data_IF_429687467124
#
_entry.id   IF_429687467124
#
_cell.length_a   1.000
_cell.length_b   1.000
_cell.length_c   1.000
_cell.angle_alpha   90.00
_cell.angle_beta   90.00
_cell.angle_gamma   90.00
#
_symmetry.space_group_name_H-M   'P 1'
#
loop_
_entity.id
_entity.type
_entity.pdbx_description
1 polymer ?
#
# COMPACT_ATOMS: atom_id res chain seq x y z
N UNK A 1 2.48 -1.02 5.70
CA UNK A 1 1.50 -1.67 5.42
C UNK A 1 1.42 -2.56 4.66
N UNK A 2 1.46 -4.25 4.43
CA UNK A 2 1.29 -5.12 3.53
C UNK A 2 0.36 -5.36 3.41
N UNK A 3 0.17 -6.45 1.79
CA UNK A 3 -1.26 -6.85 1.62
C UNK A 3 -1.84 -7.40 2.71
N UNK A 4 -1.05 -8.46 3.62
CA UNK A 4 -1.64 -9.43 4.85
C UNK A 4 -2.22 -7.93 5.73
N UNK A 5 -2.06 -7.06 5.58
CA UNK A 5 -3.21 -6.15 6.88
C UNK A 5 -4.42 -5.75 6.72
N UNK A 6 -4.74 -6.52 5.17
CA UNK A 6 -6.20 -6.21 4.62
C UNK A 6 -6.75 -7.78 4.95
N UNK A 7 -5.80 -8.70 5.15
CA UNK A 7 -6.82 -10.36 5.49
C UNK A 7 -7.46 -10.32 6.11
N UNK A 8 -8.40 -11.94 6.18
CA UNK A 8 -9.52 -12.07 6.94
C UNK A 8 -9.10 -11.65 8.63
N UNK A 9 -8.03 -12.19 9.09
CA UNK A 9 -7.56 -12.32 10.25
C UNK A 9 -7.02 -10.88 11.13
N UNK A 10 -6.26 -10.40 9.69
CA UNK A 10 -5.79 -8.58 10.78
C UNK A 10 -7.56 -7.89 10.55
N UNK A 11 -8.54 -8.04 9.82
CA UNK A 11 -9.43 -7.39 9.92
C UNK A 11 -10.52 -7.86 10.57
N UNK A 12 -10.45 -8.84 11.38
CA UNK A 12 -11.26 -9.54 12.34
C UNK A 12 -10.20 -9.60 13.80
N UNK A 13 -9.17 -8.96 13.94
CA UNK A 13 -8.59 -8.42 15.55
C UNK A 13 -9.69 -7.97 16.20
N UNK A 14 -9.30 -8.86 17.46
CA UNK A 14 -10.07 -8.18 18.45
C UNK A 14 -9.55 -6.19 18.72
N UNK A 15 -8.23 -6.55 18.54
CA UNK A 15 -7.36 -5.34 19.19
C UNK A 15 -7.93 -4.17 17.93
N UNK A 16 -7.83 -4.38 17.20
CA UNK A 16 -8.13 -3.46 15.83
C UNK A 16 -9.60 -2.93 15.77
N UNK A 17 -10.55 -4.08 16.04
CA UNK A 17 -11.84 -3.83 16.29
C UNK A 17 -11.96 -2.75 17.13
N UNK A 18 -11.22 -2.59 18.34
CA UNK A 18 -11.61 -2.19 19.86
C UNK A 18 -10.58 -0.26 19.29
N UNK A 19 -9.99 -0.24 18.44
CA UNK A 19 -9.47 0.75 17.95
C UNK A 19 -10.23 1.62 16.82
N UNK A 20 -10.70 0.58 16.07
CA UNK A 20 -11.90 1.23 14.79
C UNK A 20 -13.33 2.10 15.55
N UNK A 21 -13.39 1.20 17.15
CA UNK A 21 -14.73 1.33 17.53
C UNK A 21 -14.76 2.97 18.28
N UNK A 22 -13.56 3.72 18.55
CA UNK A 22 -13.01 4.96 19.21
C UNK A 22 -12.56 5.82 17.94
N UNK A 23 -13.00 5.58 16.67
CA UNK A 23 -12.61 6.19 15.35
C UNK A 23 -14.14 7.26 15.39
N UNK A 24 -13.81 8.72 14.94
CA UNK A 24 -15.20 9.13 14.50
C UNK A 24 -14.67 10.14 12.98
N UNK A 25 -15.63 10.16 12.48
CA UNK A 25 -15.38 10.47 10.95
C UNK A 25 -15.72 11.85 10.75
N UNK A 26 -15.61 13.19 10.50
CA UNK A 26 -16.19 14.11 10.35
C UNK A 26 -15.93 14.80 8.68
N UNK A 27 -17.35 15.65 8.32
CA UNK A 27 -16.96 16.08 7.23
C UNK A 27 -16.10 17.60 7.07
N UNK A 28 -14.80 17.51 6.33
CA UNK A 28 -14.13 18.81 6.53
C UNK A 28 -14.35 20.11 6.37
N UNK A 29 -15.48 20.37 5.45
CA UNK A 29 -16.25 21.33 5.34
C UNK A 29 -15.91 21.95 4.33
N UNK A 30 -16.23 23.14 3.99
CA UNK A 30 -16.42 24.28 2.53
C UNK A 30 -14.23 24.00 2.29
N UNK A 31 -13.69 24.58 2.91
CA UNK A 31 -12.23 24.64 3.05
C UNK A 31 -11.94 23.29 2.47
N UNK A 32 -11.80 22.55 2.56
CA UNK A 32 -10.86 20.80 2.37
C UNK A 32 -12.18 20.40 0.96
N UNK A 33 -13.44 20.60 0.98
CA UNK A 33 -13.83 20.85 -0.56
C UNK A 33 -13.22 21.35 -1.45
N UNK A 34 -13.36 22.78 -1.65
CA UNK A 34 -12.10 23.74 -2.21
C UNK A 34 -10.95 23.37 -2.62
N UNK A 35 -10.57 22.28 -1.93
CA UNK A 35 -9.06 21.93 -2.33
C UNK A 35 -9.42 20.80 -3.00
N UNK A 36 -9.90 19.80 -2.87
CA UNK A 36 -10.54 19.22 -3.71
C UNK A 36 -10.77 19.36 -5.61
N UNK A 37 -10.85 18.74 -6.70
CA UNK A 37 -9.70 17.70 -6.79
C UNK A 37 -7.99 17.61 -6.70
N UNK A 38 -7.56 19.09 -5.93
CA UNK A 38 -6.62 19.53 -6.29
C UNK A 38 -5.41 19.01 -5.37
N UNK A 39 -5.97 18.38 -4.03
CA UNK A 39 -5.30 16.87 -3.25
C UNK A 39 -6.08 16.24 -2.52
N UNK A 40 -5.69 15.88 -1.72
CA UNK A 40 -6.42 15.00 -0.92
C UNK A 40 -6.79 15.11 0.57
N UNK A 41 -6.75 16.40 0.76
CA UNK A 41 -6.83 17.20 1.60
C UNK A 41 -7.55 16.64 3.11
N UNK A 42 -6.93 16.23 4.49
CA UNK A 42 -7.22 15.25 5.54
C UNK A 42 -6.44 15.92 6.47
N UNK A 43 -6.91 15.39 8.01
CA UNK A 43 -6.23 15.11 9.22
C UNK A 43 -6.55 14.35 10.21
N UNK A 44 -5.98 14.32 11.08
CA UNK A 44 -6.44 13.33 12.10
C UNK A 44 -5.94 13.93 13.45
N UNK A 45 -6.95 13.79 14.53
CA UNK A 45 -6.73 13.99 16.19
C UNK A 45 -6.49 12.79 16.88
N UNK A 46 -5.97 12.37 17.73
CA UNK A 46 -5.74 11.69 18.71
C UNK A 46 -5.76 12.09 20.01
N UNK A 47 -7.08 11.84 20.66
CA UNK A 47 -7.49 11.90 22.14
C UNK A 47 -7.06 10.57 23.17
N UNK A 48 -6.51 11.13 24.16
CA UNK A 48 -5.60 10.43 24.65
C UNK A 48 -6.65 9.99 26.12
N UNK A 49 -6.97 8.91 26.95
CA UNK A 49 -7.60 9.06 28.20
C UNK A 49 -7.71 10.21 29.02
N UNK A 50 -6.43 10.99 28.94
CA UNK A 50 -6.72 12.38 29.92
C UNK A 50 -6.59 13.73 29.43
N UNK A 51 -7.58 13.31 27.96
CA UNK A 51 -7.77 14.83 27.21
C UNK A 51 -6.92 15.30 26.15
N UNK A 52 -5.61 14.50 26.77
CA UNK A 52 -4.60 15.66 25.53
C UNK A 52 -4.73 15.24 24.09
N UNK A 53 -4.51 15.98 23.44
CA UNK A 53 -4.78 15.83 21.99
C UNK A 53 -3.66 15.84 20.84
N UNK A 54 -3.71 14.97 20.12
CA UNK A 54 -2.24 14.99 18.89
C UNK A 54 -2.52 15.62 17.60
N UNK A 55 -2.63 16.36 17.51
CA UNK A 55 -2.64 16.21 15.94
C UNK A 55 -1.88 16.16 15.00
N UNK A 56 -2.48 15.40 13.26
CA UNK A 56 -1.37 15.33 12.54
C UNK A 56 -0.94 16.44 12.02
N UNK A 57 -2.20 18.35 11.83
CA UNK A 57 -1.83 19.02 11.41
C UNK A 57 -3.17 18.50 9.87
N UNK A 58 -3.05 19.72 9.07
CA UNK A 58 -3.97 19.78 7.53
C UNK A 58 -2.67 18.70 6.93
N UNK A 59 -3.27 17.56 5.78
CA UNK A 59 -2.45 17.15 4.74
C UNK A 59 -3.45 17.33 3.58
N UNK A 60 -2.27 18.33 2.70
CA UNK A 60 -2.91 18.61 1.27
C UNK A 60 -2.65 17.31 0.10
N UNK A 61 -1.49 17.37 0.60
CA UNK A 61 -0.44 16.33 -0.80
C UNK A 61 -0.05 14.92 0.17
N UNK A 62 -0.82 13.36 0.10
CA UNK A 62 -0.31 12.55 0.85
C UNK A 62 0.93 12.32 -0.19
N UNK A 63 2.10 11.33 0.48
CA UNK A 63 3.50 11.15 0.17
C UNK A 63 3.21 10.47 -1.50
N UNK A 64 1.80 9.69 -1.53
CA UNK A 64 2.15 9.04 -3.53
C UNK A 64 0.97 10.01 -4.07
N UNK A 65 1.08 11.27 -3.45
CA UNK A 65 0.56 12.55 -4.73
C UNK A 65 0.94 13.16 -5.75
N UNK A 66 1.12 13.08 -6.32
CA UNK A 66 2.09 14.26 -7.69
C UNK A 66 2.65 15.50 -7.29
N UNK A 67 1.86 16.31 -6.36
CA UNK A 67 2.53 16.98 -6.07
C UNK A 67 3.11 17.14 -4.45
N UNK A 68 3.11 16.05 -4.12
CA UNK A 68 3.99 16.15 -2.57
C UNK A 68 5.88 16.19 -3.52
N UNK A 69 6.03 17.04 -2.96
CA UNK A 69 7.65 17.29 -2.79
C UNK A 69 8.42 17.15 -1.86
N UNK A 70 8.03 16.71 -0.63
CA UNK A 70 8.72 16.63 0.96
C UNK A 70 9.38 14.90 0.85
N UNK A 71 8.22 13.89 0.46
CA UNK A 71 8.33 12.55 0.69
C UNK A 71 9.23 12.21 -0.06
N UNK A 72 10.60 11.19 0.69
CA UNK A 72 11.45 10.14 -0.69
C UNK A 72 10.92 9.39 -1.01
N UNK A 73 9.62 9.90 -2.06
CA UNK A 73 9.22 8.57 -2.78
C UNK A 73 10.19 7.21 -3.21
N UNK A 74 11.54 7.77 -3.75
CA UNK A 74 12.48 7.00 -4.09
C UNK A 74 12.45 5.91 -3.08
N UNK A 75 12.83 6.08 -1.92
CA UNK A 75 13.07 4.98 -1.07
C UNK A 75 11.58 4.49 -0.73
N UNK A 76 10.26 5.14 -0.05
CA UNK A 76 9.19 4.31 -0.49
C UNK A 76 8.94 3.20 -1.43
N UNK A 77 9.05 3.93 -2.67
CA UNK A 77 8.61 3.06 -3.81
C UNK A 77 9.77 1.69 -3.77
N UNK A 78 10.84 1.23 -3.45
CA UNK A 78 12.07 0.72 -3.14
C UNK A 78 11.42 0.10 -1.99
N UNK A 79 11.14 0.46 -0.65
CA UNK A 79 10.39 -0.27 0.49
C UNK A 79 9.12 -1.26 0.00
N UNK A 80 8.31 -0.60 -0.63
CA UNK A 80 7.16 -0.76 -1.30
C UNK A 80 7.34 -2.43 -2.23
N UNK A 81 8.49 -2.04 -3.42
CA UNK A 81 8.41 -3.43 -4.01
C UNK A 81 9.56 -4.45 -4.08
N UNK A 82 10.61 -3.72 -2.86
CA UNK A 82 11.00 -5.04 -2.11
C UNK A 82 9.79 -5.97 -0.97
N UNK A 83 9.18 -5.78 -0.65
CA UNK A 83 8.01 -6.02 0.01
C UNK A 83 7.15 -7.01 -0.89
N UNK A 84 6.75 -6.88 -1.39
CA UNK A 84 5.79 -7.29 -2.41
C UNK A 84 6.86 -8.50 -3.07
N UNK A 85 8.37 -8.08 -3.37
CA UNK A 85 9.38 -8.97 -3.88
C UNK A 85 9.65 -9.98 -3.07
N UNK A 86 9.03 -9.87 -1.85
CA UNK A 86 9.53 -10.70 -0.62
C UNK A 86 8.37 -11.89 -0.90
N UNK A 87 6.99 -11.44 -1.57
CA UNK A 87 5.80 -12.43 -1.28
C UNK A 87 6.38 -13.32 -2.43
N UNK A 88 6.62 -12.82 -3.42
CA UNK A 88 6.71 -13.53 -4.80
C UNK A 88 7.76 -14.09 -5.54
N UNK A 89 9.00 -13.58 -5.25
CA UNK A 89 10.21 -14.32 -5.35
C UNK A 89 11.09 -15.32 -4.17
N UNK A 90 11.52 -16.34 -4.82
CA UNK A 90 11.86 -17.28 -4.33
C UNK A 90 13.39 -16.36 -3.28
N UNK A 91 14.02 -15.56 -4.40
CA UNK A 91 14.89 -14.65 -3.88
C UNK A 91 15.06 -13.41 -3.78
N UNK A 92 16.07 -12.48 -3.11
CA UNK A 92 16.31 -11.39 -3.61
C UNK A 92 17.11 -10.90 -5.32
N UNK A 93 17.88 -11.91 -5.32
CA UNK A 93 18.74 -12.11 -6.78
C UNK A 93 17.66 -12.05 -7.70
N UNK A 94 16.84 -12.93 -7.56
CA UNK A 94 15.88 -12.84 -8.94
C UNK A 94 14.80 -12.27 -9.04
N UNK A 95 14.16 -11.44 -8.17
CA UNK A 95 13.99 -10.31 -7.47
C UNK A 95 14.26 -9.34 -8.82
N UNK A 96 15.81 -8.79 -7.83
CA UNK A 96 16.47 -7.40 -8.55
C UNK A 96 16.58 -7.99 -10.32
N UNK A 97 17.11 -8.96 -10.59
CA UNK A 97 17.27 -9.29 -11.67
C UNK A 97 15.77 -8.66 -12.67
N UNK A 98 14.50 -9.01 -12.18
CA UNK A 98 13.25 -8.67 -12.81
C UNK A 98 12.31 -6.80 -12.66
N UNK A 99 13.05 -6.47 -11.11
CA UNK A 99 12.82 -5.16 -11.21
C UNK A 99 13.99 -4.33 -11.49
N UNK A 100 15.04 -4.57 -11.69
CA UNK A 100 16.57 -3.37 -12.03
C UNK A 100 15.73 -3.17 -13.16
N UNK A 101 15.75 -3.53 -14.82
CA UNK A 101 14.78 -3.38 -15.81
C UNK A 101 14.23 -1.94 -15.75
N UNK A 102 12.82 -2.49 -14.68
CA UNK A 102 11.84 -1.77 -14.77
C UNK A 102 12.35 -0.01 -14.05
N UNK A 103 13.16 -0.12 -13.28
CA UNK A 103 13.19 0.64 -12.48
C UNK A 103 14.18 1.92 -13.37
N UNK A 104 14.97 1.40 -14.26
CA UNK A 104 15.96 1.63 -15.48
C UNK A 104 15.23 1.58 -16.94
N UNK A 105 14.12 1.90 -16.86
CA UNK A 105 12.82 1.26 -18.57
C UNK A 105 13.29 2.73 -19.19
N UNK A 106 13.64 4.17 -18.60
CA UNK A 106 13.99 5.07 -19.56
C UNK A 106 15.03 4.97 -20.64
N UNK A 107 16.08 4.66 -19.92
CA UNK A 107 17.66 4.38 -20.62
C UNK A 107 17.82 2.98 -20.85
N UNK A 108 16.52 1.62 -21.46
CA UNK A 108 16.48 0.45 -21.64
C UNK A 108 17.02 0.43 -23.02
N UNK A 109 17.08 -0.40 -23.91
CA UNK A 109 17.57 -0.12 -25.16
C UNK A 109 16.08 -0.79 -25.71
N UNK A 110 15.90 -0.62 -26.78
CA UNK A 110 14.45 -0.73 -27.71
C UNK A 110 14.30 -2.21 -27.48
N UNK A 111 15.04 -3.00 -27.76
CA UNK A 111 15.37 -4.42 -27.83
C UNK A 111 15.15 -4.90 -26.55
N UNK A 112 15.61 -4.49 -26.06
CA UNK A 112 15.41 -5.24 -24.39
C UNK A 112 14.10 -4.90 -23.44
N UNK A 113 13.49 -3.96 -24.21
CA UNK A 113 12.31 -3.28 -23.49
C UNK A 113 11.17 -4.78 -23.96
N UNK A 114 11.46 -4.99 -25.39
CA UNK A 114 10.59 -5.71 -25.94
C UNK A 114 10.40 -7.38 -25.28
N UNK A 115 12.13 -7.93 -24.00
CA UNK A 115 11.60 -8.25 -23.63
C UNK A 115 11.25 -8.30 -21.92
N UNK A 116 11.39 -7.42 -21.59
CA UNK A 116 11.00 -6.63 -20.20
C UNK A 116 10.14 -7.75 -19.49
N UNK A 117 9.35 -8.27 -19.71
CA UNK A 117 8.33 -9.32 -18.97
C UNK A 117 8.89 -10.61 -19.82
N UNK A 118 9.62 -10.69 -20.15
CA UNK A 118 9.88 -12.30 -20.44
C UNK A 118 10.34 -13.08 -19.52
N UNK A 119 9.96 -13.78 -18.12
CA UNK A 119 10.42 -14.06 -16.82
C UNK A 119 9.55 -15.50 -16.86
N UNK A 120 10.87 -16.73 -16.27
CA UNK A 120 10.35 -17.73 -16.22
C UNK A 120 9.45 -17.93 -14.74
N UNK A 121 8.02 -17.92 -14.87
CA UNK A 121 7.37 -17.69 -13.57
C UNK A 121 7.31 -19.05 -12.93
N UNK A 122 7.67 -19.90 -13.09
CA UNK A 122 7.89 -21.03 -12.69
C UNK A 122 9.08 -20.58 -11.14
N UNK A 123 9.98 -19.94 -11.59
CA UNK A 123 10.87 -19.09 -10.57
C UNK A 123 9.96 -18.47 -9.21
N UNK A 124 8.66 -18.06 -9.68
CA UNK A 124 7.75 -17.46 -8.21
C UNK A 124 7.30 -18.71 -7.30
N UNK A 125 7.34 -18.15 -6.11
CA UNK A 125 6.68 -18.65 -4.84
C UNK A 125 5.00 -19.05 -4.96
N UNK A 126 4.74 -20.30 -4.92
CA UNK A 126 3.77 -20.50 -4.40
C UNK A 126 3.08 -20.19 -3.05
N UNK A 127 2.17 -19.25 -3.09
CA UNK A 127 1.68 -18.83 -2.44
C UNK A 127 -0.17 -18.54 -2.14
N UNK A 128 -0.59 -19.20 -1.10
CA UNK A 128 -2.46 -18.37 -0.82
C UNK A 128 -2.15 -17.44 -1.16
N UNK A 129 -4.07 -16.74 -1.73
CA UNK A 129 -4.23 -15.56 -1.75
C UNK A 129 -4.23 -15.04 0.17
N UNK A 130 -4.32 -13.98 -0.03
CA UNK A 130 -4.14 -13.06 1.23
C UNK A 130 -5.03 -13.82 2.45
N UNK A 131 -6.32 -13.90 1.91
CA UNK A 131 -7.56 -14.73 2.49
C UNK A 131 -7.06 -16.21 3.10
N UNK A 132 -6.28 -16.48 2.44
CA UNK A 132 -6.24 -18.00 2.30
C UNK A 132 -7.11 -18.54 1.27
N UNK A 133 -7.73 -20.57 1.48
CA UNK A 133 -8.35 -20.38 0.34
C UNK A 133 -9.85 -20.34 0.52
N UNK A 134 -10.70 -20.16 -0.37
CA UNK A 134 -12.28 -19.04 -0.49
C UNK A 134 -12.53 -20.71 0.11
N UNK A 135 -13.58 -20.48 1.13
CA UNK A 135 -14.14 -21.32 1.95
C UNK A 135 -14.95 -21.96 0.39
N UNK A 136 -15.43 -23.29 0.33
CA UNK A 136 -15.86 -24.01 -0.38
C UNK A 136 -17.04 -23.77 -0.04
N UNK A 137 -17.85 -22.54 -1.13
CA UNK A 137 -19.20 -22.55 -0.39
C UNK A 137 -20.06 -23.91 -0.81
N UNK A 138 -20.75 -24.32 0.31
CA UNK A 138 -21.42 -25.49 0.23
C UNK A 138 -23.05 -24.75 -0.30
N UNK A 139 -23.37 -25.32 -1.52
CA UNK A 139 -24.26 -25.31 -2.22
C UNK A 139 -25.49 -25.66 -1.07
N UNK A 140 -26.31 -25.00 -0.04
CA UNK A 140 -27.44 -24.99 0.47
C UNK A 140 -28.05 -23.60 0.08
N UNK A 141 -28.26 -23.43 -1.21
CA UNK A 141 -29.71 -23.32 -1.34
C UNK A 141 -30.92 -24.58 -1.19
#
# INVERSE_FOLDING_TARGET
LSPNDFGYTALFDEKTRALMQKITFEHGGPEYDAKYPDGIPTSLDIFTKGGKKYPSGFVMYPSGHARNTTANLKELLKTKNEMLGDIVFKDRATYAKFIEPLINLKNLPAKDLQGIYDFDFSSIREHACIDGDKPVHSSKL
#
